data_IF_666018549438
#
_entry.id   IF_666018549438
#
_cell.length_a   1.000
_cell.length_b   1.000
_cell.length_c   1.000
_cell.angle_alpha   90.00
_cell.angle_beta   90.00
_cell.angle_gamma   90.00
#
_symmetry.space_group_name_H-M   'P 1'
#
loop_
_entity.id
_entity.type
_entity.pdbx_description
1 polymer ?
#
# COMPACT_ATOMS: atom_id res chain seq x y z
N UNK A 1 -13.27 12.12 13.09
CA UNK A 1 -13.10 12.88 14.44
C UNK A 1 -11.62 12.48 15.14
N UNK A 2 -11.37 11.28 15.35
CA UNK A 2 -10.12 10.75 15.87
C UNK A 2 -8.65 11.70 15.25
N UNK A 3 -9.04 11.60 13.86
CA UNK A 3 -7.50 11.47 13.39
C UNK A 3 -6.81 13.23 13.31
N UNK A 4 -8.18 14.25 13.06
CA UNK A 4 -8.28 15.32 13.46
C UNK A 4 -7.47 16.16 15.04
N UNK A 5 -7.98 15.53 16.16
CA UNK A 5 -7.68 15.27 17.20
C UNK A 5 -6.30 14.68 17.46
N UNK A 6 -5.74 13.97 16.94
CA UNK A 6 -4.47 13.24 17.00
C UNK A 6 -3.51 14.26 16.25
N UNK A 7 -4.17 15.26 15.10
CA UNK A 7 -2.94 15.99 14.51
C UNK A 7 -2.90 17.95 15.16
N UNK A 8 -4.08 17.80 15.76
CA UNK A 8 -4.42 19.07 16.85
C UNK A 8 -3.55 18.57 18.29
N UNK A 9 -2.79 17.31 18.51
CA UNK A 9 -2.37 17.56 20.09
C UNK A 9 -1.18 16.83 19.61
N UNK A 10 -0.46 16.66 18.22
CA UNK A 10 0.76 16.97 17.47
C UNK A 10 1.19 17.96 17.64
N UNK A 11 0.29 18.43 17.29
CA UNK A 11 0.54 20.51 16.58
C UNK A 11 0.81 21.05 18.31
N UNK A 12 0.15 21.07 19.05
CA UNK A 12 0.23 21.58 20.57
C UNK A 12 1.90 20.80 21.16
N UNK A 13 2.14 19.80 20.63
CA UNK A 13 3.10 19.22 21.35
C UNK A 13 4.49 19.98 20.45
N UNK A 14 4.74 20.52 19.68
CA UNK A 14 5.22 21.21 18.90
C UNK A 14 5.77 22.18 19.27
N UNK A 15 4.91 22.75 20.21
CA UNK A 15 4.87 24.17 20.38
C UNK A 15 5.47 24.55 21.56
N UNK A 16 5.36 23.42 22.27
CA UNK A 16 5.82 23.36 23.55
C UNK A 16 7.54 23.06 24.13
N UNK A 17 8.00 23.11 23.05
CA UNK A 17 10.20 22.31 22.75
C UNK A 17 10.52 23.32 22.09
N UNK A 18 10.32 24.89 22.46
CA UNK A 18 11.36 25.98 22.15
C UNK A 18 11.88 26.71 23.39
N UNK A 19 12.04 25.96 24.61
CA UNK A 19 13.01 26.54 25.01
C UNK A 19 14.23 25.11 25.01
N UNK A 20 15.18 25.37 24.08
CA UNK A 20 16.72 25.08 24.52
C UNK A 20 17.13 25.06 25.62
N UNK A 21 18.03 23.65 25.90
CA UNK A 21 18.20 23.98 27.58
C UNK A 21 19.13 25.04 27.78
N UNK A 22 19.21 26.27 26.86
CA UNK A 22 20.36 27.32 27.19
C UNK A 22 20.03 28.35 26.88
N UNK A 23 18.63 28.49 26.79
CA UNK A 23 17.38 30.15 26.92
C UNK A 23 17.91 30.53 24.77
N UNK A 24 18.44 30.22 24.08
CA UNK A 24 19.18 30.18 22.87
C UNK A 24 17.57 29.72 21.76
N UNK A 25 16.73 30.38 20.56
CA UNK A 25 15.82 29.78 19.70
C UNK A 25 16.42 28.51 19.01
N UNK A 26 16.00 27.48 19.34
CA UNK A 26 16.35 26.54 17.77
C UNK A 26 16.01 26.86 17.02
N UNK A 27 16.55 25.86 15.97
CA UNK A 27 16.58 26.17 14.57
C UNK A 27 14.81 25.25 13.87
N UNK A 28 14.11 25.21 13.74
CA UNK A 28 12.82 24.41 13.34
C UNK A 28 13.26 23.83 12.42
N UNK A 29 12.24 22.53 12.17
CA UNK A 29 12.45 21.03 11.81
C UNK A 29 12.10 22.09 9.85
N UNK A 30 11.31 22.41 10.02
CA UNK A 30 11.23 23.14 8.55
C UNK A 30 12.19 24.21 7.95
N UNK A 31 13.05 24.59 8.57
CA UNK A 31 14.33 25.58 8.70
C UNK A 31 14.75 24.93 8.22
N UNK A 32 15.21 23.49 8.85
CA UNK A 32 16.32 22.31 8.64
C UNK A 32 16.56 21.52 7.90
N UNK A 33 15.66 21.56 7.07
CA UNK A 33 15.07 20.37 6.00
C UNK A 33 14.96 21.10 5.04
N UNK A 34 14.73 22.13 4.61
CA UNK A 34 14.13 23.02 3.63
C UNK A 34 13.61 22.26 2.64
N UNK A 35 12.31 21.61 2.79
CA UNK A 35 11.49 20.78 1.89
C UNK A 35 10.64 21.52 1.54
N UNK A 36 10.36 22.64 1.48
CA UNK A 36 8.80 23.69 0.37
C UNK A 36 8.33 22.77 0.78
N UNK A 37 7.00 23.65 -1.04
CA UNK A 37 5.72 22.88 -0.82
C UNK A 37 5.28 21.64 -1.51
N UNK A 38 5.93 20.49 -1.32
CA UNK A 38 6.25 19.21 -1.74
C UNK A 38 4.74 18.05 -1.90
N UNK A 39 4.16 17.80 -2.74
CA UNK A 39 2.86 16.59 -2.74
C UNK A 39 2.72 15.72 -1.61
N UNK A 40 2.09 15.47 -0.94
CA UNK A 40 1.99 14.51 -0.19
C UNK A 40 2.07 13.03 -0.59
N UNK A 41 3.10 12.38 -0.50
CA UNK A 41 3.58 11.49 -1.22
C UNK A 41 2.86 9.93 -0.09
N UNK A 42 2.29 8.68 -0.63
CA UNK A 42 2.15 7.85 0.09
C UNK A 42 3.59 7.54 0.68
N UNK A 43 2.87 6.34 1.76
CA UNK A 43 3.73 5.73 2.85
C UNK A 43 4.71 4.63 2.08
N UNK A 44 4.27 3.84 0.98
CA UNK A 44 4.83 2.83 0.30
C UNK A 44 5.81 3.54 -0.68
N UNK A 45 5.99 4.63 -1.20
CA UNK A 45 7.02 5.23 -2.44
C UNK A 45 7.93 5.71 -1.09
N UNK A 46 7.89 5.55 -0.26
CA UNK A 46 9.02 5.69 0.81
C UNK A 46 10.14 4.65 0.98
N UNK A 47 9.62 3.31 0.74
CA UNK A 47 10.64 2.49 0.69
C UNK A 47 11.11 1.93 -0.52
N UNK A 48 11.47 1.69 -1.55
CA UNK A 48 11.56 1.06 -2.77
C UNK A 48 11.23 -0.32 -2.63
N UNK A 49 11.83 -0.88 -1.66
CA UNK A 49 11.49 -2.73 -1.77
C UNK A 49 9.79 -2.84 -1.48
N UNK A 50 9.39 -2.02 -0.52
CA UNK A 50 8.21 -2.14 -0.10
C UNK A 50 6.74 -1.97 -1.34
N UNK A 51 7.07 -0.60 -2.43
CA UNK A 51 6.67 -0.74 -3.63
C UNK A 51 6.59 -2.23 -4.77
N UNK A 52 8.25 -2.39 -4.40
CA UNK A 52 8.11 -3.70 -6.23
C UNK A 52 7.68 -4.45 -5.12
N UNK A 53 7.41 -4.78 -3.77
CA UNK A 53 6.76 -6.31 -3.13
C UNK A 53 4.82 -6.19 -3.65
N UNK A 54 4.55 -4.85 -3.39
CA UNK A 54 2.90 -4.51 -3.56
C UNK A 54 2.58 -4.85 -4.97
N UNK A 55 3.86 -3.83 -5.57
CA UNK A 55 3.30 -3.87 -6.93
C UNK A 55 3.61 -5.03 -7.55
N UNK A 56 4.27 -6.64 -7.29
CA UNK A 56 4.52 -7.67 -7.38
C UNK A 56 3.08 -8.46 -7.45
N UNK A 57 2.99 -8.30 -5.86
CA UNK A 57 1.80 -8.89 -5.36
C UNK A 57 0.34 -8.37 -5.94
N UNK A 58 0.55 -7.16 -7.09
CA UNK A 58 -0.93 -6.65 -7.45
C UNK A 58 -1.04 -7.48 -8.63
N UNK A 59 0.47 -7.60 -9.24
CA UNK A 59 0.18 -8.24 -10.29
C UNK A 59 -0.02 -9.56 -10.76
N UNK A 60 0.20 -10.21 -9.58
CA UNK A 60 -0.07 -11.91 -9.30
C UNK A 60 -1.68 -11.93 -9.32
N UNK A 61 -2.02 -10.95 -8.47
CA UNK A 61 -3.40 -11.34 -8.16
C UNK A 61 -4.46 -10.71 -9.38
N UNK A 62 -4.04 -9.29 -10.42
CA UNK A 62 -4.89 -9.46 -11.76
C UNK A 62 -4.33 -10.82 -12.05
N UNK A 63 -3.20 -11.27 -12.55
CA UNK A 63 -2.65 -12.52 -13.38
C UNK A 63 -3.60 -13.74 -12.92
N UNK A 64 -3.73 -13.80 -11.74
CA UNK A 64 -5.04 -14.63 -11.31
C UNK A 64 -6.14 -14.91 -12.01
N UNK A 65 -7.04 -13.56 -12.41
CA UNK A 65 -8.05 -13.16 -13.18
C UNK A 65 -8.07 -13.20 -14.57
N UNK A 66 -6.84 -13.37 -15.01
CA UNK A 66 -7.10 -13.41 -16.58
C UNK A 66 -6.54 -15.02 -17.03
N UNK A 67 -5.75 -15.73 -16.07
CA UNK A 67 -5.16 -17.11 -16.13
C UNK A 67 -5.50 -17.83 -15.14
N UNK A 68 -6.31 -18.99 -15.54
CA UNK A 68 -6.08 -19.84 -14.47
C UNK A 68 -5.00 -20.87 -14.55
N UNK A 69 -4.40 -20.58 -12.81
CA UNK A 69 -3.45 -21.35 -12.58
C UNK A 69 -3.34 -22.74 -12.39
N UNK A 70 -2.51 -23.58 -13.06
CA UNK A 70 -2.21 -25.28 -12.86
C UNK A 70 -2.84 -25.25 -10.70
N UNK A 71 -4.00 -26.47 -10.79
CA UNK A 71 -4.18 -27.05 -9.81
C UNK A 71 -3.78 -28.17 -9.58
N UNK A 72 -3.23 -28.72 -8.47
CA UNK A 72 -3.10 -30.12 -8.28
C UNK A 72 -4.10 -30.80 -7.69
N UNK A 73 -4.73 -32.00 -7.39
CA UNK A 73 -5.59 -32.88 -6.87
C UNK A 73 -4.13 -33.29 -5.53
N UNK A 74 -4.57 -32.82 -4.56
CA UNK A 74 -3.96 -33.23 -3.34
C UNK A 74 -5.22 -34.25 -2.35
N UNK A 75 -7.14 -34.20 -2.83
CA UNK A 75 -7.04 -34.82 -1.83
C UNK A 75 -8.41 -35.68 -3.17
N UNK A 76 -9.15 -36.33 -2.73
CA UNK A 76 -9.87 -36.60 -3.53
C UNK A 76 -11.67 -35.96 -4.11
N UNK A 77 -11.51 -35.77 -5.43
CA UNK A 77 -12.43 -35.08 -6.26
C UNK A 77 -13.56 -35.00 -5.53
N UNK A 78 -13.74 -33.54 -4.78
CA UNK A 78 -15.05 -32.70 -4.21
C UNK A 78 -16.06 -32.02 -4.94
N UNK A 79 -15.62 -32.21 -5.92
CA UNK A 79 -16.33 -30.97 -7.04
C UNK A 79 -16.00 -29.95 -7.84
N UNK A 80 -16.48 -29.05 -8.57
CA UNK A 80 -15.95 -28.26 -9.33
C UNK A 80 -16.53 -26.38 -8.11
N UNK A 81 -15.96 -25.81 -7.02
CA UNK A 81 -15.69 -25.21 -6.17
C UNK A 81 -16.45 -23.94 -6.66
N UNK A 82 -16.07 -23.80 -8.00
CA UNK A 82 -16.44 -22.26 -8.92
C UNK A 82 -17.99 -22.66 -9.49
N UNK A 83 -18.15 -23.85 -9.82
CA UNK A 83 -19.66 -24.07 -10.68
C UNK A 83 -18.96 -24.35 -11.93
N UNK A 84 -19.67 -25.11 -13.04
CA UNK A 84 -19.99 -25.41 -14.18
C UNK A 84 -20.85 -24.64 -14.92
N UNK A 85 -19.86 -23.89 -15.99
CA UNK A 85 -20.79 -23.33 -16.98
C UNK A 85 -20.95 -23.81 -18.08
N UNK A 86 -22.52 -23.88 -18.49
CA UNK A 86 -22.33 -25.02 -19.84
C UNK A 86 -22.54 -23.95 -21.14
N UNK A 87 -22.76 -23.10 -21.14
CA UNK A 87 -22.47 -21.97 -22.54
C UNK A 87 -21.17 -21.16 -22.92
N UNK A 88 -20.04 -21.50 -21.65
CA UNK A 88 -18.87 -20.68 -22.37
C UNK A 88 -17.82 -21.84 -23.06
N UNK A 89 -17.33 -21.62 -23.80
CA UNK A 89 -16.09 -22.72 -24.65
C UNK A 89 -15.00 -21.65 -24.37
N UNK A 90 -13.80 -22.65 -23.56
CA UNK A 90 -12.63 -21.75 -23.84
C UNK A 90 -11.33 -22.13 -24.72
N UNK A 91 -11.60 -22.78 -25.67
CA UNK A 91 -11.00 -23.50 -26.62
C UNK A 91 -10.69 -22.50 -27.46
N UNK A 92 -9.24 -22.86 -27.90
CA UNK A 92 -8.42 -21.97 -28.88
C UNK A 92 -8.99 -22.64 -30.37
N UNK A 93 -9.84 -21.71 -31.26
CA UNK A 93 -9.87 -22.09 -32.61
C UNK A 93 -8.50 -22.12 -33.56
N UNK A 94 -8.02 -23.40 -34.22
CA UNK A 94 -7.30 -23.42 -34.83
C UNK A 94 -7.87 -22.75 -36.45
N UNK A 95 -6.84 -22.57 -36.75
CA UNK A 95 -7.38 -22.19 -38.28
C UNK A 95 -6.90 -23.03 -39.57
#
# INVERSE_FOLDING_TARGET
>A
MERRRKEEAEGEKEADLDEGEDGKRAVTYQISRNRGLIPQRKKELRNPRVKHRNKFRKALIKHKGQVREVMKELHRYGGESSGIRANVSHSIKIK
#
